data_IF_432791856466
#
_entry.id   IF_432791856466
#
_cell.length_a   1.000
_cell.length_b   1.000
_cell.length_c   1.000
_cell.angle_alpha   90.00
_cell.angle_beta   90.00
_cell.angle_gamma   90.00
#
_symmetry.space_group_name_H-M   'P 1'
#
loop_
_entity.id
_entity.type
_entity.pdbx_description
1 polymer ?
#
# COMPACT_ATOMS: atom_id res chain seq x y z
N UNK A 1 7.27 -0.57 -27.78
CA UNK A 1 6.70 -0.79 -26.64
C UNK A 1 7.77 -1.99 -25.24
N UNK A 2 8.31 -2.44 -25.97
CA UNK A 2 8.92 -3.69 -25.28
C UNK A 2 10.32 -3.13 -24.20
N UNK A 3 11.15 -2.02 -24.64
CA UNK A 3 11.73 -0.93 -24.02
C UNK A 3 10.88 -0.51 -22.44
N UNK A 4 10.20 0.51 -22.94
CA UNK A 4 9.18 1.02 -21.79
C UNK A 4 8.81 -0.24 -20.58
N UNK A 5 8.37 -0.97 -21.47
CA UNK A 5 8.13 -1.91 -19.92
C UNK A 5 9.47 -2.92 -19.06
N UNK A 6 10.31 -2.57 -19.88
CA UNK A 6 11.10 -3.23 -19.51
C UNK A 6 12.18 -2.26 -18.50
N UNK A 7 12.01 -0.75 -18.65
CA UNK A 7 13.03 0.61 -18.26
C UNK A 7 11.51 0.62 -17.06
N UNK A 8 10.30 0.60 -17.04
CA UNK A 8 8.98 0.40 -15.85
C UNK A 8 9.60 -0.32 -14.99
N UNK A 9 9.90 -1.84 -15.51
CA UNK A 9 10.38 -3.38 -14.44
C UNK A 9 11.66 -2.72 -14.08
N UNK A 10 12.03 -2.39 -14.16
CA UNK A 10 13.59 -2.15 -13.70
C UNK A 10 13.68 -1.02 -12.72
N UNK A 11 12.99 0.10 -13.17
CA UNK A 11 12.85 0.77 -12.14
C UNK A 11 11.99 0.79 -10.77
N UNK A 12 10.76 -0.01 -11.10
CA UNK A 12 10.04 -0.86 -10.01
C UNK A 12 10.74 -1.79 -9.20
N UNK A 13 11.85 -2.31 -9.75
CA UNK A 13 12.37 -3.58 -9.02
C UNK A 13 13.44 -2.71 -8.02
N UNK A 14 14.29 -1.40 -8.80
CA UNK A 14 15.60 -0.98 -7.72
C UNK A 14 14.44 -0.08 -6.79
N UNK A 15 13.47 0.35 -6.41
CA UNK A 15 12.37 1.03 -5.90
C UNK A 15 12.10 -0.04 -4.78
N UNK A 16 12.28 -1.31 -5.26
CA UNK A 16 12.12 -2.20 -3.88
C UNK A 16 13.06 -3.30 -3.55
N UNK A 17 14.46 -3.00 -3.84
CA UNK A 17 15.66 -4.05 -3.19
C UNK A 17 16.35 -2.91 -2.17
N UNK A 18 16.07 -1.58 -2.01
CA UNK A 18 16.26 -0.77 -1.05
C UNK A 18 15.44 -1.63 0.33
N UNK A 19 16.11 -2.00 1.08
CA UNK A 19 14.81 -1.47 2.61
C UNK A 19 14.35 -0.60 3.01
N UNK A 20 13.23 -0.04 3.53
CA UNK A 20 12.51 0.79 3.97
C UNK A 20 13.27 2.02 4.45
N UNK A 21 14.33 1.49 5.78
CA UNK A 21 14.74 1.72 6.42
C UNK A 21 15.97 2.53 6.20
N UNK A 22 17.03 1.77 4.93
CA UNK A 22 17.94 2.54 4.19
C UNK A 22 17.90 3.69 3.50
N UNK A 23 16.37 4.08 2.90
CA UNK A 23 15.98 5.25 2.45
C UNK A 23 15.63 6.13 3.50
N UNK A 24 14.91 5.73 4.60
CA UNK A 24 14.59 6.79 5.91
C UNK A 24 16.03 7.53 6.44
N UNK A 25 17.12 6.24 6.72
CA UNK A 25 18.42 7.57 7.13
C UNK A 25 19.02 8.04 6.07
N UNK A 26 18.90 7.74 4.62
CA UNK A 26 19.53 8.48 3.73
C UNK A 26 18.53 9.85 3.27
N UNK A 27 17.10 9.88 3.81
CA UNK A 27 16.53 11.08 3.26
C UNK A 27 16.69 12.01 4.95
N UNK A 28 16.53 11.33 5.87
CA UNK A 28 16.57 12.02 7.42
C UNK A 28 17.95 13.10 7.00
N UNK A 29 18.92 12.49 6.65
CA UNK A 29 20.42 12.95 6.61
C UNK A 29 20.30 13.97 5.55
N UNK A 30 19.73 13.89 4.27
CA UNK A 30 19.92 14.68 3.35
C UNK A 30 18.88 15.85 3.19
N UNK A 31 17.51 16.06 4.11
CA UNK A 31 16.34 16.86 4.20
C UNK A 31 16.07 17.12 5.59
N UNK A 32 16.96 16.24 6.86
CA UNK A 32 16.47 16.92 8.06
C UNK A 32 15.02 16.12 8.39
N UNK A 33 14.49 15.68 10.21
CA UNK A 33 13.72 15.48 10.44
C UNK A 33 12.01 15.97 9.87
N UNK A 34 11.61 14.96 9.45
CA UNK A 34 10.10 15.24 8.65
C UNK A 34 9.79 15.25 7.29
N UNK A 35 10.45 15.35 6.43
CA UNK A 35 10.29 15.55 5.12
C UNK A 35 10.36 13.85 4.67
N UNK A 36 9.57 13.22 5.30
CA UNK A 36 9.12 11.84 5.24
C UNK A 36 7.90 11.29 3.54
N UNK A 37 7.20 12.43 4.00
CA UNK A 37 5.62 12.15 3.03
C UNK A 37 6.40 11.82 1.75
N UNK A 38 7.04 11.96 0.97
CA UNK A 38 7.68 12.03 -0.53
C UNK A 38 8.03 10.90 -0.73
N UNK A 39 9.10 9.95 0.36
CA UNK A 39 9.29 8.57 0.18
C UNK A 39 8.90 7.71 0.02
N UNK A 40 7.83 7.40 1.24
CA UNK A 40 6.67 6.57 1.73
C UNK A 40 5.80 6.33 0.36
N UNK A 41 5.62 7.40 -0.08
CA UNK A 41 4.62 7.29 -1.48
C UNK A 41 5.75 7.23 -2.68
N UNK A 42 6.53 6.99 -3.20
CA UNK A 42 7.64 6.31 -3.82
C UNK A 42 7.50 4.73 -4.04
N UNK A 43 8.08 4.26 -2.56
CA UNK A 43 7.83 2.95 -2.43
C UNK A 43 6.93 2.25 -2.61
N UNK A 44 5.27 2.99 -2.00
CA UNK A 44 4.28 2.33 -2.28
C UNK A 44 3.92 2.41 -3.78
N UNK A 45 4.07 3.71 -4.72
CA UNK A 45 3.51 3.80 -6.05
C UNK A 45 4.05 2.86 -6.87
N UNK A 46 5.59 2.65 -6.35
CA UNK A 46 6.27 1.41 -7.32
C UNK A 46 5.44 0.03 -7.21
N UNK A 47 5.65 -0.32 -5.54
CA UNK A 47 4.75 -1.65 -5.10
C UNK A 47 3.83 -1.62 -6.04
N UNK A 48 2.48 -0.76 -5.66
CA UNK A 48 1.16 -0.90 -6.19
C UNK A 48 1.08 -0.68 -7.63
N UNK A 49 1.89 0.10 -8.17
CA UNK A 49 1.44 -0.10 -9.88
C UNK A 49 1.99 -1.28 -10.50
N UNK A 50 3.07 -2.09 -9.75
CA UNK A 50 3.20 -3.34 -10.29
C UNK A 50 1.92 -4.62 -10.02
N UNK A 51 1.14 -4.76 -8.53
CA UNK A 51 0.18 -5.57 -8.13
C UNK A 51 -1.14 -4.90 -9.21
N UNK A 52 -1.24 -4.07 -9.38
CA UNK A 52 -2.32 -3.64 -10.37
C UNK A 52 -1.72 -3.82 -12.10
N UNK A 53 -0.80 -4.21 -12.40
CA UNK A 53 -0.67 -4.55 -13.29
C UNK A 53 -0.85 -5.84 -13.25
N UNK A 54 -0.17 -6.89 -12.69
CA UNK A 54 -0.70 -8.03 -12.55
C UNK A 54 -1.73 -8.73 -12.52
N UNK A 55 -3.13 -7.48 -11.45
CA UNK A 55 -4.29 -7.61 -11.15
C UNK A 55 -5.02 -7.55 -12.83
N UNK A 56 -4.39 -6.64 -13.37
CA UNK A 56 -4.96 -5.94 -15.01
C UNK A 56 -4.56 -7.25 -16.02
N UNK A 57 -3.34 -7.39 -15.50
CA UNK A 57 -2.71 -8.96 -16.61
C UNK A 57 -3.31 -10.22 -16.25
N UNK A 58 -4.11 -10.90 -15.17
CA UNK A 58 -4.60 -11.72 -15.14
C UNK A 58 -5.94 -12.13 -14.98
N UNK A 59 -6.56 -10.54 -15.48
CA UNK A 59 -8.32 -10.85 -15.20
C UNK A 59 -8.38 -11.58 -16.89
N UNK A 60 -9.66 -12.16 -16.33
CA UNK A 60 -9.87 -13.01 -18.10
C UNK A 60 -11.05 -11.87 -18.83
N UNK A 61 -10.52 -12.33 -20.10
CA UNK A 61 -11.20 -11.90 -21.48
C UNK A 61 -12.67 -12.30 -21.51
N UNK A 62 -12.79 -13.72 -20.99
CA UNK A 62 -14.16 -14.15 -21.05
C UNK A 62 -15.17 -13.53 -21.02
N UNK A 63 -15.75 -12.60 -19.97
CA UNK A 63 -16.68 -11.65 -20.08
C UNK A 63 -16.82 -10.49 -21.28
N UNK A 64 -15.54 -10.22 -21.22
CA UNK A 64 -15.44 -8.77 -22.10
C UNK A 64 -16.11 -9.16 -23.39
N UNK A 65 -15.26 -10.34 -24.20
CA UNK A 65 -16.19 -10.83 -25.30
C UNK A 65 -17.38 -11.95 -25.18
N UNK A 66 -17.68 -12.04 -24.46
CA UNK A 66 -19.29 -12.42 -24.16
C UNK A 66 -20.16 -10.94 -24.44
N UNK A 67 -20.23 -9.79 -23.86
CA UNK A 67 -20.32 -8.42 -23.59
C UNK A 67 -20.25 -7.87 -25.62
N UNK A 68 -19.02 -8.05 -26.27
CA UNK A 68 -18.79 -8.14 -27.71
C UNK A 68 -19.89 -8.39 -28.54
N UNK A 69 -20.07 -9.75 -28.24
CA UNK A 69 -20.85 -10.57 -29.15
C UNK A 69 -22.31 -10.37 -28.89
N UNK A 70 -22.50 -9.18 -27.78
CA UNK A 70 -24.01 -8.90 -27.73
C UNK A 70 -24.22 -7.62 -28.61
N UNK A 71 -23.03 -6.82 -29.06
CA UNK A 71 -22.65 -5.96 -29.84
C UNK A 71 -22.56 -4.64 -28.90
N UNK A 72 -22.28 -5.10 -27.49
CA UNK A 72 -21.80 -3.80 -26.40
C UNK A 72 -20.88 -2.90 -26.89
N UNK A 73 -20.87 -1.39 -26.62
CA UNK A 73 -19.76 -0.62 -27.20
C UNK A 73 -18.26 -0.43 -26.65
N UNK A 74 -16.94 -0.23 -26.67
CA UNK A 74 -16.07 -0.37 -25.60
C UNK A 74 -16.17 0.08 -24.58
N UNK A 75 -16.54 1.09 -23.72
CA UNK A 75 -17.33 1.87 -22.74
C UNK A 75 -18.11 0.94 -22.16
N UNK A 76 -19.02 0.10 -22.37
CA UNK A 76 -19.98 -1.05 -21.77
C UNK A 76 -18.81 -2.05 -21.34
N UNK A 77 -18.02 -2.31 -22.26
CA UNK A 77 -17.01 -3.51 -22.34
C UNK A 77 -16.25 -3.18 -20.83
N UNK A 78 -15.89 -2.15 -21.09
CA UNK A 78 -14.69 -1.59 -19.97
C UNK A 78 -15.49 -1.72 -18.10
N UNK A 79 -16.53 -1.24 -17.89
CA UNK A 79 -17.26 -0.73 -17.52
C UNK A 79 -17.59 -1.97 -16.48
N UNK A 80 -18.45 -2.85 -17.75
CA UNK A 80 -19.63 -3.46 -16.91
C UNK A 80 -18.93 -5.72 -17.35
N UNK A 81 -17.45 -5.24 -18.24
CA UNK A 81 -17.09 -6.72 -17.72
C UNK A 81 -15.64 -6.30 -16.93
N UNK A 82 -14.59 -5.58 -17.28
CA UNK A 82 -13.35 -5.39 -17.06
C UNK A 82 -13.15 -5.02 -15.84
N UNK A 83 -13.99 -3.36 -15.55
CA UNK A 83 -14.11 -2.84 -13.99
C UNK A 83 -14.22 -3.84 -12.54
N UNK A 84 -15.41 -4.52 -13.12
CA UNK A 84 -15.95 -5.21 -11.65
C UNK A 84 -14.89 -6.65 -11.56
N UNK A 85 -14.38 -7.25 -12.27
CA UNK A 85 -13.43 -8.21 -12.34
C UNK A 85 -12.33 -7.27 -11.46
N UNK A 86 -11.91 -6.39 -11.66
CA UNK A 86 -10.30 -5.62 -11.19
C UNK A 86 -10.30 -4.56 -9.79
N UNK A 87 -11.62 -4.63 -10.04
CA UNK A 87 -12.26 -3.42 -8.56
C UNK A 87 -11.71 -3.82 -7.09
N UNK A 88 -11.92 -5.31 -7.25
CA UNK A 88 -11.76 -6.36 -5.67
C UNK A 88 -10.34 -6.61 -5.32
N UNK A 89 -9.18 -6.65 -6.46
CA UNK A 89 -8.08 -7.35 -6.28
C UNK A 89 -7.22 -5.57 -6.21
N UNK A 90 -7.77 -4.52 -6.87
CA UNK A 90 -7.14 -3.46 -6.42
C UNK A 90 -7.08 -2.78 -5.47
N UNK A 91 -8.62 -2.89 -5.01
CA UNK A 91 -9.08 -2.40 -3.78
C UNK A 91 -8.37 -3.36 -1.88
N UNK A 92 -8.02 -4.58 -2.60
CA UNK A 92 -7.31 -5.38 -1.24
C UNK A 92 -6.12 -4.87 -1.08
N UNK A 93 -5.28 -4.55 -2.34
CA UNK A 93 -3.76 -4.34 -2.20
C UNK A 93 -3.57 -3.06 -1.96
N UNK A 94 -4.73 -1.85 -1.93
CA UNK A 94 -4.64 -0.42 -1.74
C UNK A 94 -4.44 -0.67 0.00
N UNK A 95 -5.22 -1.43 0.36
CA UNK A 95 -5.72 -1.33 1.95
C UNK A 95 -4.54 -2.52 3.15
N UNK A 96 -3.94 -3.54 2.10
CA UNK A 96 -2.96 -4.19 2.34
C UNK A 96 -1.51 -3.24 2.67
N UNK A 97 -1.66 -2.71 1.60
CA UNK A 97 -0.54 -1.49 1.52
C UNK A 97 -0.81 -0.55 2.61
N UNK A 98 -1.39 0.30 2.59
CA UNK A 98 -1.90 1.32 4.01
C UNK A 98 -1.49 0.44 5.07
N UNK A 99 -2.45 -0.87 5.38
CA UNK A 99 -1.67 -1.41 6.67
C UNK A 99 0.37 -1.29 6.57
N UNK A 100 0.57 -1.91 5.38
CA UNK A 100 2.36 -1.91 5.44
C UNK A 100 3.12 -0.36 5.79
N UNK A 101 2.37 0.05 5.37
CA UNK A 101 2.52 1.09 5.53
C UNK A 101 2.57 2.50 7.20
N UNK A 102 1.09 1.81 7.48
CA UNK A 102 1.24 1.90 9.32
C UNK A 102 1.88 1.50 10.08
N UNK A 103 2.02 0.35 10.06
CA UNK A 103 2.94 -0.62 10.28
C UNK A 103 5.16 -0.22 10.44
N UNK A 104 5.37 0.12 9.14
CA UNK A 104 6.34 1.17 8.75
C UNK A 104 6.40 2.52 9.37
N UNK A 105 5.98 2.80 9.68
CA UNK A 105 5.72 4.46 9.94
C UNK A 105 6.08 4.33 11.38
N UNK A 106 5.35 3.28 12.33
CA UNK A 106 5.84 3.54 13.20
C UNK A 106 7.46 3.20 13.80
N UNK A 107 8.32 2.39 12.65
CA UNK A 107 9.43 1.94 12.93
C UNK A 107 9.81 3.16 12.41
N UNK A 108 10.16 3.78 11.21
CA UNK A 108 10.44 4.77 10.73
C UNK A 108 10.68 5.97 11.80
N UNK A 109 8.82 6.13 12.61
CA UNK A 109 9.54 7.19 13.91
C UNK A 109 10.58 6.91 14.41
N UNK A 110 10.69 5.47 15.57
CA UNK A 110 12.12 5.98 15.91
C UNK A 110 13.63 5.90 15.61
N UNK A 111 13.57 5.79 14.13
CA UNK A 111 15.15 6.39 13.29
C UNK A 111 15.26 7.76 13.41
N UNK A 112 14.11 8.58 13.86
CA UNK A 112 14.10 10.17 13.40
C UNK A 112 13.02 10.70 12.12
N UNK A 113 12.60 9.44 11.33
CA UNK A 113 11.91 9.79 10.16
C UNK A 113 10.52 10.55 10.45
N UNK A 114 9.81 10.62 12.12
CA UNK A 114 9.18 11.16 12.24
C UNK A 114 7.54 10.30 11.82
N UNK A 115 6.77 10.85 12.53
CA UNK A 115 5.13 10.26 13.02
C UNK A 115 5.40 9.71 14.18
N UNK A 116 3.94 8.51 14.64
CA UNK A 116 3.98 7.67 15.44
C UNK A 116 4.95 7.36 16.74
N UNK A 117 6.23 6.98 15.92
CA UNK A 117 7.37 6.19 16.40
C UNK A 117 8.06 7.47 17.20
N UNK A 118 8.20 8.46 16.33
CA UNK A 118 8.94 9.56 16.78
C UNK A 118 8.27 10.08 18.08
N UNK A 119 7.40 10.17 18.50
CA UNK A 119 6.46 10.53 19.78
C UNK A 119 6.83 9.48 21.03
N UNK A 120 6.92 7.98 20.25
CA UNK A 120 7.90 7.03 21.42
C UNK A 120 8.79 7.37 21.85
N UNK A 121 9.90 7.75 21.10
CA UNK A 121 11.11 7.81 21.61
C UNK A 121 11.38 9.20 22.40
N UNK A 122 10.89 10.25 21.69
CA UNK A 122 10.67 11.40 22.70
C UNK A 122 10.19 11.01 24.23
N UNK A 123 9.32 10.22 24.40
CA UNK A 123 8.98 9.87 25.47
C UNK A 123 9.37 9.01 26.59
N UNK A 124 10.06 8.21 25.52
CA UNK A 124 11.36 7.18 25.94
C UNK A 124 12.52 7.89 26.79
N UNK A 125 13.11 9.15 26.25
CA UNK A 125 13.99 10.00 26.21
C UNK A 125 13.62 10.81 27.30
N UNK A 126 12.72 10.99 27.75
CA UNK A 126 12.46 11.90 28.90
C UNK A 126 12.09 11.32 30.41
N UNK A 127 12.53 9.86 30.19
CA UNK A 127 11.33 9.11 31.39
C UNK A 127 10.42 8.97 31.46
N UNK A 128 9.49 9.15 30.60
CA UNK A 128 7.65 9.60 30.62
C UNK A 128 7.53 8.05 30.78
N UNK A 129 7.74 6.95 31.34
CA UNK A 129 6.97 5.98 31.23
C UNK A 129 5.42 5.31 31.15
N UNK A 130 4.65 6.17 31.70
CA UNK A 130 3.34 6.93 31.94
C UNK A 130 2.93 6.94 30.35
N UNK A 131 3.35 7.62 29.23
CA UNK A 131 3.39 8.45 28.15
C UNK A 131 3.85 7.15 27.12
N UNK A 132 4.97 6.99 27.14
CA UNK A 132 5.27 5.28 26.54
C UNK A 132 4.33 4.25 26.66
N UNK A 133 3.65 3.83 27.56
CA UNK A 133 2.61 2.73 27.99
C UNK A 133 1.39 3.33 27.54
N UNK A 134 0.92 4.23 27.04
CA UNK A 134 -0.21 5.07 26.46
C UNK A 134 0.06 4.84 25.00
N UNK A 135 1.29 5.69 24.77
CA UNK A 135 1.64 5.45 23.05
C UNK A 135 1.65 4.35 22.42
N UNK A 136 1.82 3.45 23.50
CA UNK A 136 2.37 1.87 22.79
C UNK A 136 0.98 1.45 22.98
N UNK A 137 -0.01 1.43 23.98
CA UNK A 137 -1.54 0.79 23.76
C UNK A 137 -2.28 1.40 22.55
N UNK A 138 -2.03 3.03 21.90
CA UNK A 138 -2.85 3.20 21.16
C UNK A 138 -2.37 2.83 20.36
N UNK A 139 -1.27 2.81 19.33
CA UNK A 139 -0.45 1.68 18.12
C UNK A 139 -0.93 0.33 17.82
N UNK A 140 -0.97 -0.28 18.94
CA UNK A 140 -1.48 -1.41 19.37
C UNK A 140 -2.85 -1.42 19.07
N UNK A 141 -3.77 -0.60 19.57
CA UNK A 141 -5.21 -0.65 19.13
C UNK A 141 -5.35 0.06 17.89
N UNK A 142 -4.74 1.00 17.46
CA UNK A 142 -5.11 1.29 15.79
C UNK A 142 -4.14 0.15 14.85
N UNK A 143 -3.50 -0.14 15.13
CA UNK A 143 -3.10 -1.33 14.40
C UNK A 143 -4.13 -2.62 13.41
N UNK A 144 -4.44 -3.11 15.07
CA UNK A 144 -5.75 -3.83 15.72
C UNK A 144 -6.30 -3.87 14.55
N UNK A 145 -6.93 -2.07 14.69
CA UNK A 145 -8.60 -1.79 14.43
C UNK A 145 -7.98 -2.08 12.64
N UNK A 146 -6.88 -1.08 12.51
CA UNK A 146 -6.27 -1.47 10.80
C UNK A 146 -6.43 -3.30 9.69
N UNK A 147 -5.62 -3.79 10.65
CA UNK A 147 -5.56 -5.17 10.39
C UNK A 147 -6.91 -5.68 10.35
N UNK A 148 -7.65 -5.71 11.11
CA UNK A 148 -9.15 -6.19 11.38
C UNK A 148 -10.16 -5.21 10.27
N UNK A 149 -10.08 -4.18 9.83
CA UNK A 149 -10.86 -3.58 9.07
C UNK A 149 -10.67 -4.00 7.53
N UNK A 150 -9.36 -4.21 7.47
CA UNK A 150 -8.48 -4.71 6.12
C UNK A 150 -8.58 -5.90 5.70
N UNK A 151 -8.62 -6.96 6.80
CA UNK A 151 -9.20 -8.13 6.83
C UNK A 151 -10.56 -8.48 6.46
N UNK A 152 -11.24 -7.94 6.99
CA UNK A 152 -12.91 -7.61 7.21
C UNK A 152 -13.05 -7.10 5.41
N UNK A 153 -12.94 -6.06 5.09
CA UNK A 153 -12.64 -5.82 3.52
C UNK A 153 -12.08 -6.21 2.93
N UNK A 154 -11.22 -7.09 2.83
CA UNK A 154 -10.20 -8.42 2.42
C UNK A 154 -11.62 -9.07 1.79
N UNK A 155 -12.13 -9.85 2.79
CA UNK A 155 -13.01 -11.02 2.79
C UNK A 155 -14.45 -10.86 1.97
N UNK A 156 -15.13 -9.72 2.27
CA UNK A 156 -16.11 -8.76 1.72
C UNK A 156 -15.65 -8.39 0.06
N UNK A 157 -14.44 -8.41 -0.37
CA UNK A 157 -13.87 -7.77 -1.74
C UNK A 157 -13.52 -9.18 -2.13
N UNK A 158 -12.65 -10.12 -2.06
CA UNK A 158 -12.30 -11.49 -2.56
C UNK A 158 -13.40 -12.41 -2.44
N UNK A 159 -13.70 -12.43 -1.44
CA UNK A 159 -14.82 -13.71 -1.22
C UNK A 159 -16.46 -12.97 -1.48
N UNK A 160 -16.82 -11.96 -2.44
CA UNK A 160 -17.84 -11.56 -3.06
C UNK A 160 -18.92 -12.89 -3.60
N UNK A 161 -19.83 -13.29 -3.17
CA UNK A 161 -20.44 -13.84 -3.64
C UNK A 161 -20.62 -15.15 -4.18
N UNK A 162 -20.14 -16.23 -3.15
CA UNK A 162 -20.67 -17.55 -2.97
C UNK A 162 -21.75 -17.55 -2.17
N UNK A 163 -22.86 -16.79 -2.74
CA UNK A 163 -24.34 -16.77 -2.11
C UNK A 163 -25.26 -16.85 -3.85
#
# INVERSE_FOLDING_TARGET
>A
MRSLRMAIRAFVAFLRTMPELAWAVMFVMAFGIGAIPGFLALHTIGSLTKLFYESIESASDKPVRGLAACGASKLQRMRFAFWPQVKPTFLSYSFMRLEINFRSSTILGLVGAGGIGQELMTNIKLDRYDQVSMTLLLIIVVVSLLDTLSGWLRRRVVEGDVK
#
